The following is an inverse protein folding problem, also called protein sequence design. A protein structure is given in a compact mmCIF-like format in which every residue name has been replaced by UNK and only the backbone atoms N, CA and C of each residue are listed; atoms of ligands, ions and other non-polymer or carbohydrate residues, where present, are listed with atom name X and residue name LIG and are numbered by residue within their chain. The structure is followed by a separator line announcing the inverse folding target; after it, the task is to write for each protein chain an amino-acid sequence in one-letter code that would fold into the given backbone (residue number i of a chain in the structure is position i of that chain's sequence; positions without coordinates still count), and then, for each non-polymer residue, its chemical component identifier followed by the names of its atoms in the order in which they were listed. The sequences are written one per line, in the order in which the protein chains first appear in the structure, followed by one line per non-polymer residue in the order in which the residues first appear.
data_IF_751116760882
#
_entry.id   IF_751116760882
#
_cell.length_a   1.000
_cell.length_b   1.000
_cell.length_c   1.000
_cell.angle_alpha   90.00
_cell.angle_beta   90.00
_cell.angle_gamma   90.00
#
_symmetry.space_group_name_H-M   'P 1'
#
loop_
_entity.id
_entity.type
_entity.pdbx_description
1 polymer ?
#
# COMPACT_ATOMS: atom_id res chain seq x y z
N UNK A 1 2.85 9.91 -6.42
CA UNK A 1 1.74 9.43 -5.39
C UNK A 1 1.27 8.01 -6.61
N UNK A 2 1.58 6.57 -5.83
CA UNK A 2 1.46 6.02 -6.43
C UNK A 2 -0.36 5.23 -6.28
N UNK A 3 -0.62 4.51 -7.56
CA UNK A 3 -1.96 4.25 -7.49
C UNK A 3 -2.73 3.13 -7.03
N UNK A 4 -1.34 2.19 -7.00
CA UNK A 4 -1.47 0.70 -6.50
C UNK A 4 -1.93 0.52 -5.26
N UNK A 5 -1.41 1.33 -4.03
CA UNK A 5 -1.75 1.21 -2.57
C UNK A 5 -3.34 1.62 -2.53
N UNK A 6 -3.75 2.71 -3.38
CA UNK A 6 -5.11 3.66 -3.38
C UNK A 6 -5.91 2.48 -3.50
N UNK A 7 -5.71 1.55 -4.89
CA UNK A 7 -6.59 0.99 -5.42
C UNK A 7 -6.79 -0.30 -4.25
N UNK A 8 -5.89 -1.19 -3.51
CA UNK A 8 -5.69 -2.11 -3.22
C UNK A 8 -6.62 -1.76 -1.89
N UNK A 9 -6.80 -0.23 -1.35
CA UNK A 9 -7.17 -0.21 -0.35
C UNK A 9 -8.62 -0.49 -0.58
N UNK A 10 -9.06 0.82 -1.82
CA UNK A 10 -10.43 0.81 -2.31
C UNK A 10 -10.69 -0.21 -2.49
N UNK A 11 -9.98 -1.23 -2.67
CA UNK A 11 -10.69 -2.95 -2.40
C UNK A 11 -10.92 -3.33 -1.70
N UNK A 12 -10.14 -3.29 -0.37
CA UNK A 12 -10.00 -3.80 0.72
C UNK A 12 -11.13 -3.36 1.58
N UNK A 13 -11.55 -2.01 1.82
CA UNK A 13 -12.75 -0.86 2.12
C UNK A 13 -14.12 -1.44 1.50
N UNK A 14 -14.26 -1.61 0.08
CA UNK A 14 -15.58 -2.48 0.03
C UNK A 14 -15.57 -3.79 0.53
N UNK A 15 -14.39 -4.54 0.37
CA UNK A 15 -14.88 -6.36 0.81
C UNK A 15 -15.41 -5.98 2.41
N UNK A 16 -14.55 -5.34 3.18
CA UNK A 16 -14.85 -4.89 4.51
C UNK A 16 -15.53 -4.28 5.12
N UNK A 17 -16.90 -4.49 4.81
CA UNK A 17 -18.01 -3.26 5.13
C UNK A 17 -18.20 -3.22 6.48
N UNK A 18 -17.42 -3.74 7.72
CA UNK A 18 -17.48 -3.74 9.23
C UNK A 18 -16.02 -3.32 9.55
N UNK A 19 -14.95 -3.38 8.68
CA UNK A 19 -13.45 -3.16 9.01
C UNK A 19 -13.50 -1.61 9.90
N UNK A 20 -13.72 -1.00 10.62
CA UNK A 20 -12.74 0.91 10.81
C UNK A 20 -11.06 0.53 10.64
N UNK A 21 -10.77 0.87 9.10
CA UNK A 21 -9.43 0.30 8.79
C UNK A 21 -9.21 2.03 9.18
N UNK A 22 -8.39 1.32 10.65
CA UNK A 22 -7.72 2.59 11.47
C UNK A 22 -6.73 3.49 10.02
N UNK A 23 -7.19 4.66 9.64
CA UNK A 23 -6.75 5.48 8.58
C UNK A 23 -5.37 5.65 8.94
N UNK A 24 -4.97 6.10 10.25
CA UNK A 24 -3.53 6.64 10.55
C UNK A 24 -2.78 5.09 10.15
N UNK A 25 -3.39 4.28 10.57
CA UNK A 25 -2.09 2.23 9.78
C UNK A 25 -1.87 2.68 8.77
N UNK A 26 -3.12 3.29 7.86
CA UNK A 26 -2.98 2.78 6.87
C UNK A 26 -2.37 3.98 6.10
N UNK A 27 -1.81 5.20 6.64
CA UNK A 27 -0.97 6.16 5.95
C UNK A 27 -0.01 5.91 6.81
N UNK A 28 0.82 5.44 7.30
CA UNK A 28 2.09 4.99 8.02
C UNK A 28 2.30 3.61 6.88
N UNK A 29 1.34 3.13 6.24
CA UNK A 29 1.88 1.83 4.99
C UNK A 29 2.28 2.50 3.83
N UNK A 30 1.37 3.56 3.68
CA UNK A 30 1.30 4.46 2.48
C UNK A 30 3.08 4.52 2.50
N UNK A 31 3.47 5.06 3.42
CA UNK A 31 4.30 6.26 3.88
C UNK A 31 5.77 5.30 3.80
N UNK A 32 5.49 4.11 4.54
CA UNK A 32 6.59 2.86 4.43
C UNK A 32 6.88 2.65 3.09
N UNK A 33 5.53 2.18 2.28
CA UNK A 33 5.88 1.80 0.35
C UNK A 33 6.42 2.87 -0.16
N UNK A 34 6.26 3.69 -0.16
CA UNK A 34 6.56 4.85 -1.34
C UNK A 34 8.15 5.52 -1.25
N UNK A 35 8.46 5.07 0.37
CA UNK A 35 9.77 5.20 1.13
C UNK A 35 10.80 3.75 0.23
N UNK A 36 10.10 2.85 0.55
CA UNK A 36 10.93 1.75 -0.14
C UNK A 36 11.35 1.38 -1.62
N UNK A 37 9.57 2.21 -2.40
CA UNK A 37 9.82 2.66 -3.75
C UNK A 37 11.01 3.10 -4.17
N UNK A 38 11.27 4.17 -3.42
CA UNK A 38 12.47 5.77 -3.45
C UNK A 38 13.73 5.00 -3.23
N UNK A 39 14.09 4.11 -2.57
CA UNK A 39 15.44 3.81 -2.02
C UNK A 39 15.91 2.65 -2.84
N UNK A 40 14.78 2.19 -3.20
CA UNK A 40 14.83 0.88 -4.20
C UNK A 40 14.93 0.99 -5.80
N UNK A 41 14.45 2.28 -5.99
CA UNK A 41 14.35 2.76 -7.45
C UNK A 41 13.55 2.16 -7.90
N UNK A 42 12.71 1.78 -7.54
CA UNK A 42 11.48 1.14 -8.31
C UNK A 42 10.03 1.82 -8.31
N UNK A 43 9.80 1.56 -9.62
CA UNK A 43 7.97 2.28 -9.84
C UNK A 43 7.04 1.63 -8.99
N UNK A 44 6.06 2.47 -9.19
CA UNK A 44 4.74 1.85 -8.05
C UNK A 44 4.06 1.01 -9.19
N UNK A 45 3.88 -0.48 -8.97
CA UNK A 45 3.98 -0.93 -9.53
C UNK A 45 3.17 -2.63 -8.98
N UNK A 46 2.59 -3.65 -9.05
CA UNK A 46 2.04 -4.35 -8.29
C UNK A 46 2.47 -5.38 -7.96
N UNK A 47 3.46 -5.61 -8.61
CA UNK A 47 4.71 -7.01 -9.02
C UNK A 47 5.78 -6.05 -7.44
N UNK A 48 6.13 -5.09 -7.65
CA UNK A 48 6.60 -4.46 -6.67
C UNK A 48 6.09 -4.19 -4.96
N UNK A 49 4.65 -3.95 -5.55
CA UNK A 49 4.13 -4.22 -4.32
C UNK A 49 3.30 -5.11 -3.38
N UNK A 50 3.96 -6.43 -4.09
CA UNK A 50 3.79 -7.70 -3.42
C UNK A 50 4.97 -7.80 -3.03
N UNK A 51 6.40 -7.42 -3.68
CA UNK A 51 7.60 -7.58 -2.93
C UNK A 51 7.96 -6.93 -1.92
N UNK A 52 7.35 -5.84 -1.77
CA UNK A 52 7.14 -5.56 -0.98
C UNK A 52 6.47 -5.86 0.26
N UNK A 53 5.63 -6.34 -0.12
CA UNK A 53 4.93 -7.28 1.43
C UNK A 53 5.01 -8.85 1.41
N UNK A 54 6.03 -8.87 0.89
CA UNK A 54 7.32 -9.96 0.83
C UNK A 54 8.52 -9.79 1.66
N UNK A 55 9.09 -8.92 1.29
CA UNK A 55 10.14 -8.06 2.14
C UNK A 55 9.94 -7.84 3.68
N UNK A 56 9.06 -7.53 3.78
CA UNK A 56 8.29 -7.29 5.60
C UNK A 56 8.32 -8.30 6.24
#
# INVERSE_FOLDING_TARGET
MGNIIKIIMYSEIKKNKKSKIKLRVLEENILKYNYWLKVTHREDKIENYEEFLRAR
#
